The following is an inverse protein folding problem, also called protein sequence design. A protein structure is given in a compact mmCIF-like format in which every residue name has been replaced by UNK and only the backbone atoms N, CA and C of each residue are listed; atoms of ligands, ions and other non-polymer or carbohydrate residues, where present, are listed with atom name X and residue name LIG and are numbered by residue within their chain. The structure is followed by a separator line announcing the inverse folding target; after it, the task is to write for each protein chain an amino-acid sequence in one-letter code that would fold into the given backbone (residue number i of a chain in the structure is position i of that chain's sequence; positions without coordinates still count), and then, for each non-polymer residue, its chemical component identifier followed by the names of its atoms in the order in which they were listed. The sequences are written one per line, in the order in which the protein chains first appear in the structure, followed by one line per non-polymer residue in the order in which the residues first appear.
data_IF_844031013552
#
_entry.id   IF_844031013552
#
_cell.length_a   1.000
_cell.length_b   1.000
_cell.length_c   1.000
_cell.angle_alpha   90.00
_cell.angle_beta   90.00
_cell.angle_gamma   90.00
#
_symmetry.space_group_name_H-M   'P 1'
#
loop_
_entity.id
_entity.type
_entity.pdbx_description
1 polymer ?
#
# COMPACT_ATOMS: atom_id res chain seq x y z
N UNK A 1 1.84 26.28 1.66
CA UNK A 1 2.63 24.59 0.92
C UNK A 1 1.90 23.80 1.29
N UNK A 2 0.73 23.55 0.70
CA UNK A 2 -0.27 22.59 1.25
C UNK A 2 0.10 20.89 0.25
N UNK A 3 0.79 21.39 -1.25
CA UNK A 3 1.23 20.09 -1.65
C UNK A 3 2.13 19.49 -1.31
N UNK A 4 3.30 19.72 -0.14
CA UNK A 4 4.77 18.81 0.47
C UNK A 4 4.14 17.99 1.47
N UNK A 5 3.26 18.52 2.41
CA UNK A 5 2.39 18.19 3.40
C UNK A 5 1.93 16.49 2.91
N UNK A 6 1.28 16.72 1.85
CA UNK A 6 0.61 15.34 1.78
C UNK A 6 1.60 14.84 0.72
N UNK A 7 2.32 14.67 0.27
CA UNK A 7 3.54 13.89 -0.34
C UNK A 7 4.00 13.09 0.46
N UNK A 8 4.80 14.16 1.95
CA UNK A 8 5.39 13.42 2.99
C UNK A 8 4.55 12.33 3.72
N UNK A 9 2.96 12.67 4.03
CA UNK A 9 2.06 11.81 4.50
C UNK A 9 1.98 11.02 3.90
N UNK A 10 1.98 10.73 2.64
CA UNK A 10 1.75 9.61 1.48
C UNK A 10 2.82 8.62 1.68
N UNK A 11 4.37 9.03 1.58
CA UNK A 11 5.39 8.62 1.87
C UNK A 11 5.77 7.63 2.80
N UNK A 12 5.17 8.22 3.77
CA UNK A 12 5.40 7.81 5.74
C UNK A 12 4.17 6.60 5.65
N UNK A 13 2.98 6.73 4.87
CA UNK A 13 1.77 5.61 4.62
C UNK A 13 2.48 4.82 4.18
N UNK A 14 3.07 4.77 2.82
CA UNK A 14 4.01 3.91 2.11
C UNK A 14 4.76 2.82 2.82
N UNK A 15 5.87 3.53 3.77
CA UNK A 15 6.89 2.79 4.97
C UNK A 15 5.77 2.31 6.10
N UNK A 16 5.00 2.53 6.29
CA UNK A 16 4.56 2.09 7.43
C UNK A 16 3.35 1.16 7.02
N UNK A 17 2.54 1.18 5.88
CA UNK A 17 2.11 -0.23 5.24
C UNK A 17 3.31 -1.22 4.95
N UNK A 18 4.15 -0.87 4.20
CA UNK A 18 5.45 -1.79 4.39
C UNK A 18 5.62 -2.50 5.01
N UNK A 19 5.87 -1.79 6.23
CA UNK A 19 6.53 -2.61 7.77
C UNK A 19 5.52 -3.47 8.05
N UNK A 20 4.03 -3.13 8.05
CA UNK A 20 2.44 -3.68 8.81
C UNK A 20 2.74 -4.76 7.44
N UNK A 21 2.52 -4.65 6.28
CA UNK A 21 2.82 -5.79 5.67
C UNK A 21 4.06 -6.48 6.15
N UNK A 22 5.04 -6.59 6.18
CA UNK A 22 6.35 -7.06 6.59
C UNK A 22 6.22 -7.72 8.11
N UNK A 23 5.22 -7.49 8.98
CA UNK A 23 5.20 -8.00 10.33
C UNK A 23 3.77 -8.59 10.18
N UNK A 24 3.10 -8.15 10.22
CA UNK A 24 1.50 -9.07 9.60
C UNK A 24 1.93 -10.34 8.77
N UNK A 25 2.37 -10.33 7.42
CA UNK A 25 2.06 -11.19 6.66
C UNK A 25 1.33 -11.08 5.66
N UNK A 26 0.28 -9.78 6.05
CA UNK A 26 -0.83 -9.68 5.05
C UNK A 26 -0.35 -8.95 4.73
N UNK A 27 -1.14 -8.48 3.26
CA UNK A 27 -1.31 -7.53 2.20
C UNK A 27 -2.34 -6.36 2.49
N UNK A 28 -1.92 -5.25 2.34
CA UNK A 28 -2.53 -3.98 2.90
C UNK A 28 -2.92 -3.00 1.75
N UNK A 29 -4.38 -2.82 1.49
CA UNK A 29 -4.87 -2.33 0.63
C UNK A 29 -4.99 -0.31 1.35
N UNK A 30 -4.30 0.44 0.56
CA UNK A 30 -4.78 1.48 0.65
C UNK A 30 -6.21 2.28 0.07
N UNK A 31 -6.32 3.24 0.57
CA UNK A 31 -7.09 3.97 0.18
C UNK A 31 -7.42 4.34 -1.12
N UNK A 32 -8.64 4.85 -1.66
CA UNK A 32 -8.53 5.31 -3.01
C UNK A 32 -8.10 6.39 -3.14
N UNK A 33 -6.87 6.64 -4.28
CA UNK A 33 -6.20 8.21 -4.05
C UNK A 33 -6.10 8.01 -5.73
N UNK A 34 -5.62 9.23 -5.92
CA UNK A 34 -5.91 10.52 -7.29
C UNK A 34 -4.22 9.50 -8.11
N UNK A 35 -4.25 9.78 -9.30
CA UNK A 35 -3.16 9.15 -10.36
C UNK A 35 -1.82 9.81 -9.51
N UNK A 36 -1.85 10.65 -9.07
CA UNK A 36 -0.28 11.47 -8.88
C UNK A 36 -0.04 10.59 -7.05
N UNK A 37 -1.17 10.64 -6.25
CA UNK A 37 -0.76 10.22 -5.00
C UNK A 37 -0.21 8.76 -5.32
N UNK A 38 -1.13 7.67 -6.29
CA UNK A 38 -0.32 6.19 -6.75
C UNK A 38 0.65 6.33 -6.75
N UNK A 39 1.26 7.11 -7.42
CA UNK A 39 2.46 7.55 -8.27
C UNK A 39 3.69 7.64 -7.48
N UNK A 40 3.37 8.47 -6.16
CA UNK A 40 3.62 8.86 -4.96
C UNK A 40 4.54 7.36 -4.35
N UNK A 41 3.19 6.93 -3.91
CA UNK A 41 2.98 5.42 -3.25
C UNK A 41 3.97 4.22 -3.76
N UNK A 42 3.74 4.51 -5.16
CA UNK A 42 4.78 3.04 -6.28
C UNK A 42 6.08 3.62 -6.40
N UNK A 43 6.34 5.01 -6.46
CA UNK A 43 7.71 5.45 -6.46
C UNK A 43 8.53 4.73 -4.56
N UNK A 44 7.67 6.00 -3.47
CA UNK A 44 8.09 5.13 -2.37
C UNK A 44 8.70 3.73 -1.72
N UNK A 45 7.87 2.71 -2.31
CA UNK A 45 7.71 1.61 -2.33
C UNK A 45 8.62 1.07 -3.47
N UNK A 46 8.99 1.45 -4.28
CA UNK A 46 9.97 0.78 -5.53
C UNK A 46 11.17 0.41 -4.83
N UNK A 47 11.51 1.17 -3.70
CA UNK A 47 12.73 0.88 -2.82
C UNK A 47 13.12 -0.15 -2.34
N UNK A 48 11.30 -0.99 -1.98
CA UNK A 48 11.09 -1.78 -1.19
C UNK A 48 11.06 -3.49 -1.68
N UNK A 49 12.27 -3.77 -2.18
CA UNK A 49 12.46 -5.13 -3.13
C UNK A 49 11.41 -6.47 -3.04
N UNK A 50 11.81 -6.26 -1.26
CA UNK A 50 10.75 -7.33 -0.60
C UNK A 50 9.05 -7.31 -0.75
N UNK A 51 8.65 -6.12 -1.53
CA UNK A 51 7.21 -6.06 -1.46
C UNK A 51 7.18 -5.69 -2.72
N UNK A 52 5.70 -6.38 -3.25
CA UNK A 52 5.22 -6.45 -4.21
C UNK A 52 3.87 -5.12 -4.16
N UNK A 53 3.80 -4.21 -5.27
CA UNK A 53 2.85 -3.24 -5.17
C UNK A 53 1.95 -3.55 -6.41
N UNK A 54 0.64 -3.67 -6.36
CA UNK A 54 -0.26 -3.34 -7.26
C UNK A 54 -1.27 -2.53 -7.32
N UNK A 55 -1.89 -1.66 -8.43
CA UNK A 55 -3.14 -1.34 -8.31
C UNK A 55 -3.99 -1.68 -8.86
N UNK A 56 -5.26 -2.00 -8.28
CA UNK A 56 -6.25 -2.42 -8.08
C UNK A 56 -7.61 -1.86 -7.96
N UNK A 57 -8.70 -2.33 -9.23
CA UNK A 57 -9.81 -0.77 -9.34
C UNK A 57 -9.86 -0.85 -10.42
N UNK A 58 -11.03 0.23 -10.73
CA UNK A 58 -11.17 1.07 -12.08
C UNK A 58 -11.59 2.68 -11.52
N UNK A 59 -11.21 2.94 -12.60
CA UNK A 59 -11.22 4.62 -12.58
C UNK A 59 -10.82 5.48 -11.21
N UNK A 60 -12.30 5.75 -10.68
CA UNK A 60 -11.92 6.92 -9.12
C UNK A 60 -11.69 6.01 -8.15
N UNK A 61 -12.21 4.60 -8.29
CA UNK A 61 -11.47 3.80 -6.79
C UNK A 61 -10.57 3.00 -7.27
N UNK A 62 -9.78 3.76 -7.57
CA UNK A 62 -8.51 2.78 -7.50
C UNK A 62 -7.77 3.17 -6.58
N UNK A 63 -6.89 2.04 -6.20
CA UNK A 63 -6.43 2.10 -4.94
C UNK A 63 -4.82 1.05 -4.88
N UNK A 64 -4.17 1.57 -4.46
CA UNK A 64 -2.47 0.17 -4.24
C UNK A 64 -2.89 -0.38 -3.49
N UNK A 65 -2.82 -1.64 -4.01
CA UNK A 65 -2.24 -2.79 -2.47
C UNK A 65 -1.22 -3.51 -2.68
N UNK A 66 -0.40 -4.01 -1.36
CA UNK A 66 1.02 -3.81 -1.05
C UNK A 66 0.92 -5.57 -0.68
N UNK A 67 1.54 -6.34 -0.97
CA UNK A 67 1.42 -7.58 -1.22
C UNK A 67 3.03 -7.98 -0.83
N UNK A 68 3.22 -9.08 0.74
CA UNK A 68 4.43 -9.29 0.89
C UNK A 68 5.20 -10.21 0.37
N UNK A 69 6.40 -10.37 -0.32
CA UNK A 69 7.24 -10.85 -0.86
C UNK A 69 6.73 -12.55 -0.91
N UNK A 70 6.40 -12.58 0.38
CA UNK A 70 6.13 -14.39 0.82
C UNK A 70 4.98 -14.63 1.07
N UNK A 71 3.96 -13.83 0.23
CA UNK A 71 2.39 -14.19 0.50
C UNK A 71 2.29 -15.51 -0.86
N UNK A 72 2.82 -16.69 -0.03
CA UNK A 72 1.95 -17.72 -0.54
C UNK A 72 0.36 -17.45 -0.58
N UNK A 73 -0.40 -17.94 -1.60
CA UNK A 73 -1.65 -17.65 -2.01
C UNK A 73 -2.96 -18.62 -1.07
N UNK A 74 -2.03 -18.96 0.25
CA UNK A 74 -2.77 -20.06 0.98
C UNK A 74 -3.60 -19.36 1.88
N UNK A 75 -4.06 -18.10 2.41
CA UNK A 75 -4.78 -17.31 3.23
C UNK A 75 -6.02 -16.46 2.35
N UNK A 76 -6.82 -16.85 1.87
CA UNK A 76 -8.55 -16.51 1.70
C UNK A 76 -9.21 -16.21 3.50
N UNK A 77 -7.94 -16.69 4.37
CA UNK A 77 -8.90 -16.55 5.86
C UNK A 77 -8.48 -15.49 6.45
N UNK A 78 -8.92 -14.58 6.63
CA UNK A 78 -9.88 -14.00 7.92
C UNK A 78 -8.75 -13.44 8.99
N UNK A 79 -8.84 -12.10 8.57
CA UNK A 79 -7.92 -11.14 9.84
C UNK A 79 -8.60 -9.98 9.84
N UNK A 80 -9.84 -9.65 9.79
CA UNK A 80 -10.41 -8.42 10.20
C UNK A 80 -11.15 -8.83 11.65
N UNK A 81 -10.27 -8.31 12.94
CA UNK A 81 -11.22 -6.99 13.34
C UNK A 81 -10.48 -5.76 13.25
N UNK A 82 -11.10 -4.79 12.46
CA UNK A 82 -10.68 -3.27 12.99
C UNK A 82 -11.57 -3.33 14.27
N UNK A 83 -11.38 -2.33 15.40
CA UNK A 83 -11.75 -2.41 16.82
C UNK A 83 -13.14 -1.93 16.83
#
# INVERSE_FOLDING_TARGET
NFRSLRIEELQMAARAAAEKVRTTGAPYRFAPMSSRERRIVHLALREEKDLRTESDGEGGRRSVVVYPGNYKSAAKSERRPVP
#
